data_IF_723784751145
#
_entry.id   IF_723784751145
#
_cell.length_a   1.000
_cell.length_b   1.000
_cell.length_c   1.000
_cell.angle_alpha   90.00
_cell.angle_beta   90.00
_cell.angle_gamma   90.00
#
_symmetry.space_group_name_H-M   'P 1'
#
loop_
_entity.id
_entity.type
_entity.pdbx_description
1 polymer ?
#
# COMPACT_ATOMS: atom_id res chain seq x y z
N UNK A 1 -17.53 -13.34 -5.33
CA UNK A 1 -17.56 -12.01 -5.12
C UNK A 1 -17.22 -11.74 -3.26
N UNK A 2 -17.76 -12.67 -3.02
CA UNK A 2 -17.88 -12.32 -1.25
C UNK A 2 -16.65 -12.19 -0.81
N UNK A 3 -15.52 -12.96 -1.17
CA UNK A 3 -13.75 -12.85 -0.25
C UNK A 3 -13.19 -11.37 -0.73
N UNK A 4 -13.76 -11.05 -1.61
CA UNK A 4 -12.89 -9.26 -2.07
C UNK A 4 -12.83 -8.33 -1.26
N UNK A 5 -11.94 -7.49 -0.87
CA UNK A 5 -11.85 -6.54 0.53
C UNK A 5 -11.92 -5.00 -0.61
N UNK A 6 -11.53 -5.09 -1.67
CA UNK A 6 -11.30 -4.02 -2.39
C UNK A 6 -11.43 -4.49 -3.93
N UNK A 7 -12.20 -4.27 -4.55
CA UNK A 7 -11.90 -3.92 -6.37
C UNK A 7 -12.00 -2.77 -7.03
N UNK A 8 -12.19 -3.07 -7.85
CA UNK A 8 -11.90 -2.12 -9.10
C UNK A 8 -12.17 -2.77 -10.27
N UNK A 9 -13.73 -2.26 -10.79
CA UNK A 9 -13.93 -2.77 -12.47
C UNK A 9 -14.26 -2.29 -13.67
N UNK A 10 -13.96 -2.19 -14.47
CA UNK A 10 -13.90 -1.78 -16.04
C UNK A 10 -13.18 0.03 -15.95
N UNK A 11 -12.47 0.05 -14.89
CA UNK A 11 -11.72 1.48 -14.75
C UNK A 11 -10.98 2.13 -15.37
N UNK A 12 -10.93 2.84 -16.43
CA UNK A 12 -11.05 4.37 -16.91
C UNK A 12 -9.81 5.09 -16.92
N UNK A 13 -9.07 5.80 -16.76
CA UNK A 13 -8.59 7.16 -16.02
C UNK A 13 -7.67 7.67 -17.33
N UNK A 14 -7.86 8.85 -17.39
CA UNK A 14 -7.11 9.78 -18.35
C UNK A 14 -6.29 10.92 -17.64
N UNK A 15 -5.18 11.47 -18.00
CA UNK A 15 -4.24 12.75 -17.88
C UNK A 15 -4.52 13.46 -19.38
N UNK A 16 -4.84 14.27 -19.10
CA UNK A 16 -5.01 14.94 -19.96
C UNK A 16 -5.72 14.33 -21.30
N UNK A 17 -5.00 14.51 -22.63
CA UNK A 17 -5.46 13.12 -23.67
C UNK A 17 -4.68 12.08 -23.23
N UNK A 18 -3.89 11.45 -22.45
CA UNK A 18 -3.59 9.93 -22.44
C UNK A 18 -3.99 9.50 -21.54
N UNK A 19 -4.59 8.33 -22.22
CA UNK A 19 -5.04 7.51 -21.56
C UNK A 19 -3.98 6.61 -20.21
N UNK A 20 -4.24 6.57 -19.06
CA UNK A 20 -3.28 5.88 -17.81
C UNK A 20 -3.79 4.15 -17.46
N UNK A 21 -5.27 4.25 -17.48
CA UNK A 21 -5.56 2.90 -17.38
C UNK A 21 -6.83 2.95 -18.02
N UNK A 22 -6.65 1.46 -18.35
CA UNK A 22 -7.82 0.43 -18.67
C UNK A 22 -7.75 -0.73 -18.05
N UNK A 23 -8.49 -0.69 -16.92
CA UNK A 23 -8.38 -2.00 -15.82
C UNK A 23 -9.73 -2.52 -16.01
N UNK A 24 -10.13 -3.92 -16.47
CA UNK A 24 -11.60 -4.53 -16.51
C UNK A 24 -11.73 -5.08 -14.90
N UNK A 25 -10.36 -5.59 -14.42
CA UNK A 25 -10.98 -6.40 -12.94
C UNK A 25 -9.46 -6.08 -12.59
N UNK A 26 -9.65 -5.27 -10.97
CA UNK A 26 -8.55 -5.95 -10.03
C UNK A 26 -9.41 -6.09 -8.84
N UNK A 27 -8.84 -6.95 -7.89
CA UNK A 27 -9.55 -7.70 -6.78
C UNK A 27 -8.27 -7.68 -5.70
N UNK A 28 -8.06 -7.26 -4.44
CA UNK A 28 -7.60 -7.87 -3.27
C UNK A 28 -8.61 -8.42 -2.50
N UNK A 29 -8.11 -9.67 -1.86
CA UNK A 29 -9.13 -10.40 -0.92
C UNK A 29 -8.65 -10.57 0.16
N UNK A 30 -9.61 -10.48 0.89
CA UNK A 30 -9.47 -10.38 2.81
C UNK A 30 -8.11 -11.28 3.05
N UNK A 31 -7.55 -10.14 3.80
CA UNK A 31 -6.19 -10.66 4.11
C UNK A 31 -5.27 -10.88 3.17
N UNK A 32 -5.73 -10.78 2.17
CA UNK A 32 -4.35 -11.36 1.32
C UNK A 32 -3.61 -10.14 0.77
N UNK A 33 -2.37 -10.28 0.32
CA UNK A 33 -1.49 -9.75 -0.09
C UNK A 33 -0.92 -9.51 -1.00
N UNK A 34 -1.20 -8.64 -2.27
CA UNK A 34 -1.25 -8.44 -3.68
C UNK A 34 0.01 -7.58 -4.71
N UNK A 35 1.30 -7.93 -4.65
CA UNK A 35 2.39 -7.23 -5.06
C UNK A 35 1.61 -6.57 -6.57
N UNK A 36 1.80 -5.47 -6.90
CA UNK A 36 1.20 -4.32 -7.99
C UNK A 36 2.84 -4.45 -8.97
N UNK A 37 3.36 -5.23 -9.97
CA UNK A 37 4.23 -4.73 -10.37
C UNK A 37 4.07 -4.50 -12.03
N UNK A 38 5.31 -3.74 -12.97
CA UNK A 38 5.05 -3.67 -14.10
C UNK A 38 6.26 -2.63 -14.39
N UNK A 39 6.64 -2.11 -16.19
CA UNK A 39 7.43 -1.68 -15.89
C UNK A 39 7.05 0.31 -15.72
N UNK A 40 8.39 1.24 -15.82
CA UNK A 40 8.05 2.42 -15.56
C UNK A 40 6.94 3.05 -16.27
N UNK A 41 6.10 3.80 -15.52
CA UNK A 41 4.78 4.23 -16.68
C UNK A 41 3.42 3.31 -17.41
N UNK A 42 3.39 2.40 -16.20
CA UNK A 42 2.45 1.44 -16.93
C UNK A 42 1.51 1.75 -16.09
N UNK A 43 1.03 2.58 -15.52
CA UNK A 43 -0.10 3.10 -14.03
C UNK A 43 -0.11 2.66 -12.94
N UNK A 44 0.62 2.14 -12.13
CA UNK A 44 1.16 1.12 -11.14
C UNK A 44 0.47 2.24 -10.10
N UNK A 45 1.09 3.57 -9.60
CA UNK A 45 0.84 4.23 -8.67
C UNK A 45 -0.55 4.97 -8.88
N UNK A 46 -1.04 5.21 -10.27
CA UNK A 46 -2.43 5.92 -10.58
C UNK A 46 -3.29 4.72 -10.29
N UNK A 47 -3.44 3.47 -10.68
CA UNK A 47 -4.14 2.55 -9.65
C UNK A 47 -4.48 2.64 -8.18
N UNK A 48 -3.27 2.40 -7.49
CA UNK A 48 -3.25 2.41 -6.46
C UNK A 48 -4.12 3.82 -5.72
N UNK A 49 -3.72 4.60 -6.16
CA UNK A 49 -4.24 6.32 -5.99
C UNK A 49 -5.81 6.41 -6.24
N UNK A 50 -5.89 5.44 -7.10
CA UNK A 50 -7.39 5.75 -7.58
C UNK A 50 -8.50 4.27 -6.74
N UNK A 51 -7.85 3.19 -6.42
CA UNK A 51 -8.45 2.40 -5.28
C UNK A 51 -8.15 3.32 -4.05
N UNK A 52 -7.38 4.03 -3.97
CA UNK A 52 -6.88 4.61 -2.63
C UNK A 52 -8.21 6.26 -2.31
N UNK A 53 -9.16 6.06 -3.91
CA UNK A 53 -9.97 7.42 -3.29
C UNK A 53 -9.39 8.54 -3.74
N UNK A 54 -8.04 8.88 -3.86
CA UNK A 54 -7.76 10.17 -4.50
C UNK A 54 -7.90 10.80 -5.47
N UNK A 55 -7.85 9.55 -6.63
CA UNK A 55 -8.37 9.89 -7.82
C UNK A 55 -9.38 9.54 -8.24
N UNK A 56 -10.13 10.51 -9.06
CA UNK A 56 -11.55 10.32 -9.43
C UNK A 56 -11.38 8.94 -10.87
N UNK A 57 -12.02 8.09 -11.10
CA UNK A 57 -12.29 7.58 -12.34
C UNK A 57 -12.80 8.03 -13.44
N UNK A 58 -12.60 8.15 -14.51
CA UNK A 58 -13.28 8.74 -15.77
C UNK A 58 -14.51 7.81 -16.14
N UNK A 59 -14.26 6.37 -15.88
CA UNK A 59 -15.49 5.02 -16.08
C UNK A 59 -15.14 4.13 -15.01
N UNK A 60 -16.24 3.30 -14.60
CA UNK A 60 -16.01 1.91 -14.25
C UNK A 60 -16.38 2.51 -12.42
N UNK A 61 -16.13 1.11 -11.71
CA UNK A 61 -16.82 1.71 -10.33
C UNK A 61 -15.74 1.12 -9.32
N UNK A 62 -16.38 1.41 -8.16
CA UNK A 62 -14.86 0.54 -6.73
C UNK A 62 -15.59 -0.12 -6.07
N UNK A 63 -15.73 -1.15 -5.56
CA UNK A 63 -16.47 -1.70 -4.52
C UNK A 63 -15.56 -2.04 -3.15
N UNK A 64 -15.89 -1.91 -1.89
CA UNK A 64 -15.39 -2.02 -0.57
C UNK A 64 -16.27 -3.39 -0.41
N UNK A 65 -15.76 -4.43 0.01
CA UNK A 65 -15.97 -5.42 0.62
C UNK A 65 -17.67 -5.97 0.29
N UNK A 66 -17.79 -6.09 -1.33
CA UNK A 66 -18.88 -5.86 -2.34
C UNK A 66 -20.21 -4.52 -2.31
N UNK A 67 -19.34 -3.53 -1.43
CA UNK A 67 -20.78 -2.26 -1.29
C UNK A 67 -19.77 -1.48 -2.51
N UNK A 68 -20.94 -1.37 -3.58
CA UNK A 68 -20.28 0.01 -4.25
C UNK A 68 -19.41 1.68 -3.55
N UNK A 69 -18.75 1.98 -4.47
CA UNK A 69 -18.44 3.17 -3.40
C UNK A 69 -18.64 4.60 -4.38
N UNK A 70 -19.80 5.13 -3.55
CA UNK A 70 -20.64 6.22 -4.41
C UNK A 70 -20.18 7.49 -3.52
N UNK A 71 -19.96 8.88 -4.28
CA UNK A 71 -19.58 9.92 -4.16
C UNK A 71 -20.16 10.33 -2.32
N UNK A 72 -21.18 9.80 -1.81
CA UNK A 72 -22.08 10.36 -0.70
C UNK A 72 -21.29 9.05 0.36
N UNK A 73 -20.87 7.98 0.34
CA UNK A 73 -20.13 7.32 1.33
C UNK A 73 -18.54 6.96 0.96
N UNK A 74 -18.09 7.69 0.10
CA UNK A 74 -17.07 8.01 -0.04
C UNK A 74 -15.92 8.16 0.83
N UNK A 75 -16.45 8.75 1.97
CA UNK A 75 -15.31 9.54 3.21
C UNK A 75 -15.68 8.57 4.03
N UNK A 76 -17.09 7.73 4.04
CA UNK A 76 -17.04 6.31 5.08
C UNK A 76 -15.81 5.27 4.83
N UNK A 77 -15.78 5.14 3.19
CA UNK A 77 -14.91 4.20 2.88
C UNK A 77 -13.80 4.32 2.64
N UNK A 78 -13.02 5.93 2.67
CA UNK A 78 -11.97 6.23 2.83
C UNK A 78 -11.15 6.16 4.21
N UNK A 79 -11.76 6.11 5.20
CA UNK A 79 -11.43 6.43 6.72
C UNK A 79 -11.17 4.69 7.18
N UNK A 80 -11.40 3.94 6.38
CA UNK A 80 -11.03 2.40 6.64
C UNK A 80 -9.57 1.84 5.84
N UNK A 81 -8.91 2.99 4.99
CA UNK A 81 -8.17 2.66 4.04
C UNK A 81 -7.10 3.59 4.62
N UNK A 82 -5.82 2.50 4.41
CA UNK A 82 -4.86 4.01 4.45
C UNK A 82 -3.63 3.81 2.88
N UNK A 83 -2.81 4.82 3.16
CA UNK A 83 -2.01 4.39 1.65
C UNK A 83 -0.82 5.28 2.14
N UNK A 84 0.28 4.73 2.03
CA UNK A 84 1.69 5.14 2.13
C UNK A 84 2.29 5.38 0.66
N UNK A 85 2.82 6.41 0.37
CA UNK A 85 3.65 7.04 -0.39
C UNK A 85 5.20 6.73 -0.49
N UNK A 86 6.04 6.68 -1.68
CA UNK A 86 6.99 6.17 -1.79
C UNK A 86 7.88 7.37 -0.66
N UNK A 87 7.29 8.59 -0.70
CA UNK A 87 8.42 9.19 -0.46
C UNK A 87 7.75 9.18 1.32
N UNK A 88 8.19 9.27 2.34
CA UNK A 88 7.47 9.28 3.83
C UNK A 88 6.52 10.83 4.02
N UNK A 89 6.52 11.87 3.49
CA UNK A 89 5.40 13.02 3.78
C UNK A 89 5.04 13.28 4.87
N UNK A 90 6.36 13.58 5.77
CA UNK A 90 5.76 13.74 7.56
C UNK A 90 5.30 15.10 7.61
N UNK A 91 4.18 15.37 8.68
CA UNK A 91 4.43 16.79 8.80
C UNK A 91 5.33 17.26 9.79
N UNK A 92 5.85 18.49 9.68
CA UNK A 92 6.79 19.06 10.46
C UNK A 92 6.01 19.16 11.80
N UNK A 93 6.40 18.00 12.75
CA UNK A 93 5.89 18.20 14.09
C UNK A 93 6.61 17.04 14.68
N UNK A 94 6.19 16.39 15.80
CA UNK A 94 6.66 15.72 16.55
C UNK A 94 6.81 14.05 16.04
N UNK A 95 7.74 12.99 15.98
CA UNK A 95 7.26 11.21 15.30
C UNK A 95 5.78 11.07 16.05
N UNK A 96 5.55 11.66 17.66
CA UNK A 96 4.33 10.87 17.68
C UNK A 96 3.43 11.96 17.64
N UNK A 97 3.78 13.22 17.51
CA UNK A 97 2.22 14.02 17.23
C UNK A 97 2.23 13.62 15.04
N UNK A 98 2.84 13.28 14.53
CA UNK A 98 2.81 12.24 12.94
C UNK A 98 1.71 10.91 13.15
N UNK A 99 1.67 10.50 14.26
CA UNK A 99 1.37 8.76 14.32
C UNK A 99 0.22 9.22 14.99
N UNK A 100 -0.17 10.50 15.61
CA UNK A 100 -0.90 10.50 16.34
C UNK A 100 -2.04 11.22 15.48
N UNK A 101 -2.12 12.35 14.77
CA UNK A 101 -2.73 13.03 13.83
C UNK A 101 -3.89 12.46 13.53
N UNK A 102 -3.98 11.62 12.83
CA UNK A 102 -5.13 10.61 12.36
C UNK A 102 -6.25 10.45 13.10
N UNK A 103 -5.80 9.79 14.20
CA UNK A 103 -6.65 9.33 15.75
C UNK A 103 -7.25 10.72 16.32
N UNK A 104 -6.83 11.91 16.06
CA UNK A 104 -6.80 13.45 16.84
C UNK A 104 -7.95 13.97 15.99
N UNK A 105 -7.65 13.33 14.52
CA UNK A 105 -8.38 14.02 13.62
C UNK A 105 -10.16 13.13 13.43
N UNK A 106 -9.85 12.05 14.38
CA UNK A 106 -11.25 11.21 14.33
C UNK A 106 -12.03 11.15 15.84
N UNK A 107 -11.70 12.30 16.57
CA UNK A 107 -11.96 12.34 17.83
C UNK A 107 -11.70 11.11 18.78
N UNK A 108 -10.76 10.43 18.62
CA UNK A 108 -10.25 9.65 19.39
C UNK A 108 -9.67 10.46 20.51
N UNK A 109 -10.02 9.38 22.29
CA UNK A 109 -9.61 10.06 23.76
C UNK A 109 -7.93 9.79 23.77
N UNK A 110 -7.94 10.57 24.23
CA UNK A 110 -6.23 11.10 24.78
C UNK A 110 -5.67 9.89 25.10
N UNK A 111 -5.89 9.14 26.06
CA UNK A 111 -5.62 7.90 26.94
C UNK A 111 -5.76 6.76 25.53
N UNK A 112 -6.34 6.75 24.81
CA UNK A 112 -6.56 5.65 23.44
C UNK A 112 -5.21 6.45 22.96
N UNK A 113 -5.59 7.13 22.12
CA UNK A 113 -4.45 7.81 21.49
C UNK A 113 -2.94 7.79 21.87
N UNK A 114 -2.63 7.81 23.51
CA UNK A 114 -1.34 7.61 23.82
C UNK A 114 -1.10 5.96 23.65
N UNK A 115 -1.86 5.02 23.91
CA UNK A 115 -1.69 3.92 24.01
C UNK A 115 -1.71 3.37 22.70
N UNK A 116 -2.15 3.58 21.12
CA UNK A 116 -2.24 3.34 19.99
C UNK A 116 -0.88 3.37 20.07
N UNK A 117 -0.31 4.79 19.79
CA UNK A 117 0.84 5.19 19.10
C UNK A 117 1.95 4.74 19.51
N UNK A 118 1.99 4.81 20.56
CA UNK A 118 3.01 4.22 21.74
C UNK A 118 3.34 2.78 21.46
N UNK A 119 2.26 2.02 20.70
CA UNK A 119 2.56 0.20 20.87
C UNK A 119 3.09 0.39 19.28
N UNK A 120 2.10 1.04 17.78
CA UNK A 120 2.90 1.61 16.80
C UNK A 120 4.31 1.62 16.90
N UNK A 121 4.95 3.00 17.34
CA UNK A 121 6.04 2.92 17.37
C UNK A 121 6.64 1.80 18.16
N UNK A 122 6.51 1.45 19.00
CA UNK A 122 7.16 0.23 19.38
C UNK A 122 7.70 -1.37 18.34
N UNK A 123 6.70 -1.17 17.90
CA UNK A 123 6.04 -2.30 16.78
C UNK A 123 7.32 -1.70 15.55
N UNK A 124 7.36 -0.67 15.29
CA UNK A 124 8.30 -0.54 14.49
C UNK A 124 10.05 0.12 14.92
N UNK A 125 9.99 0.32 16.05
CA UNK A 125 11.01 0.24 16.65
C UNK A 125 11.84 1.83 16.63
N UNK A 126 10.70 2.67 16.95
CA UNK A 126 11.43 3.98 16.82
C UNK A 126 10.67 4.83 17.77
N UNK A 127 10.07 4.05 19.32
CA UNK A 127 9.58 4.53 20.63
C UNK A 127 10.26 5.42 21.27
N UNK A 128 11.57 5.49 20.87
CA UNK A 128 12.73 6.82 21.62
C UNK A 128 12.98 7.58 20.72
N UNK A 129 12.26 7.68 19.89
CA UNK A 129 12.05 8.96 18.70
C UNK A 129 10.73 9.57 18.95
N UNK A 130 9.88 9.17 19.63
CA UNK A 130 8.30 10.09 20.22
C UNK A 130 8.40 11.38 20.43
N UNK A 131 9.38 11.95 20.77
CA UNK A 131 9.05 13.09 21.22
C UNK A 131 10.30 13.90 20.15
N UNK A 132 10.72 13.34 19.42
CA UNK A 132 12.02 13.65 18.19
C UNK A 132 11.11 14.59 17.04
N UNK A 133 11.85 15.71 16.47
CA UNK A 133 11.35 16.65 15.40
C UNK A 133 11.66 15.73 14.15
N UNK A 134 10.93 14.96 13.30
CA UNK A 134 10.93 14.75 11.95
C UNK A 134 12.13 15.22 10.99
N UNK A 135 11.89 16.62 11.38
CA UNK A 135 13.41 16.70 10.54
C UNK A 135 14.53 16.36 10.26
N UNK A 136 14.90 15.53 11.84
CA UNK A 136 16.27 15.08 12.05
C UNK A 136 16.43 13.62 11.88
N UNK A 137 15.27 13.12 11.23
CA UNK A 137 15.08 11.57 11.28
C UNK A 137 15.71 11.32 10.21
N UNK A 138 16.49 10.37 10.02
CA UNK A 138 17.03 9.34 8.89
C UNK A 138 15.57 8.68 7.77
N UNK A 139 16.06 8.71 6.56
CA UNK A 139 14.96 8.24 5.57
C UNK A 139 14.65 6.87 6.07
N UNK A 140 15.40 5.65 6.86
CA UNK A 140 14.62 4.47 7.52
C UNK A 140 13.66 5.30 8.45
N UNK A 141 14.34 6.02 9.64
CA UNK A 141 13.43 6.32 10.60
C UNK A 141 12.14 6.72 10.22
N UNK A 142 12.23 7.87 9.27
CA UNK A 142 11.47 8.42 9.33
C UNK A 142 9.76 7.54 7.96
N UNK A 143 10.97 6.88 7.26
CA UNK A 143 9.73 5.24 6.37
C UNK A 143 8.59 4.86 7.88
N UNK A 144 9.50 4.24 8.49
CA UNK A 144 8.67 3.25 10.41
C UNK A 144 8.25 4.13 10.54
N UNK A 145 8.08 5.82 10.71
CA UNK A 145 7.07 6.65 11.30
C UNK A 145 5.73 6.69 10.56
N UNK A 146 6.11 6.54 9.01
CA UNK A 146 5.46 7.05 8.09
C UNK A 146 3.89 5.79 8.08
N UNK A 147 4.77 4.37 8.18
CA UNK A 147 4.05 3.25 7.55
C UNK A 147 3.37 3.19 9.84
N UNK A 148 3.99 3.58 10.89
CA UNK A 148 3.17 3.36 11.95
C UNK A 148 1.73 4.34 12.12
N UNK A 149 2.53 5.40 11.29
CA UNK A 149 0.84 6.86 10.93
C UNK A 149 -0.35 5.93 10.07
N UNK A 150 0.36 5.25 9.35
CA UNK A 150 -0.81 4.51 8.42
C UNK A 150 -1.61 3.58 9.12
N UNK A 151 -0.65 2.62 9.98
CA UNK A 151 -1.35 1.19 10.85
C UNK A 151 -2.14 1.59 11.80
N UNK A 152 -1.78 2.65 12.83
CA UNK A 152 -2.38 3.47 14.06
C UNK A 152 -3.93 3.46 13.70
N UNK A 153 -4.33 3.71 12.35
CA UNK A 153 -5.48 4.01 12.01
C UNK A 153 -6.33 2.83 11.70
N UNK A 154 -5.85 1.64 11.82
CA UNK A 154 -6.30 0.37 11.95
C UNK A 154 -7.02 -0.15 10.53
N UNK A 155 -6.35 0.14 9.32
CA UNK A 155 -7.09 0.23 8.18
C UNK A 155 -7.28 -1.35 7.67
N UNK A 156 -8.46 -1.53 7.06
CA UNK A 156 -8.73 -2.75 6.64
C UNK A 156 -7.80 -2.90 5.35
N UNK A 157 -7.80 -1.85 4.62
CA UNK A 157 -7.30 -1.84 3.08
C UNK A 157 -5.67 -1.15 3.18
N UNK A 158 -5.24 -1.99 2.69
CA UNK A 158 -3.48 -0.71 3.03
C UNK A 158 -3.41 -0.91 1.49
N UNK A 159 -2.49 0.49 0.97
CA UNK A 159 -2.04 0.85 -0.28
C UNK A 159 -0.31 1.20 0.04
N UNK A 160 0.49 0.56 -0.70
CA UNK A 160 1.81 0.71 -0.49
C UNK A 160 1.95 1.40 -1.72
N UNK A 161 2.85 2.52 -2.32
CA UNK A 161 3.38 3.01 -3.13
C UNK A 161 4.83 2.86 -3.08
N UNK A 162 5.26 2.29 -3.63
CA UNK A 162 7.01 1.63 -3.46
C UNK A 162 7.71 1.81 -2.17
N UNK A 163 7.07 1.22 -0.85
CA UNK A 163 7.58 1.53 0.73
C UNK A 163 8.83 1.33 1.03
N UNK A 164 9.52 0.85 -0.19
CA UNK A 164 10.83 0.84 0.50
C UNK A 164 12.32 0.94 -0.52
N UNK A 165 11.29 2.17 -1.84
CA UNK A 165 12.95 1.97 -2.77
C UNK A 165 13.58 2.89 -2.41
N UNK A 166 13.46 4.06 -1.03
CA UNK A 166 14.66 5.24 -0.38
C UNK A 166 15.52 4.50 0.32
N UNK A 167 15.35 3.00 0.57
CA UNK A 167 16.09 2.41 1.63
C UNK A 167 17.54 1.91 1.39
N UNK A 168 18.25 1.81 2.02
CA UNK A 168 19.59 1.06 1.87
C UNK A 168 19.08 -0.40 2.08
N UNK A 169 20.23 -1.12 1.53
CA UNK A 169 19.93 -2.81 1.34
C UNK A 169 19.73 -3.67 2.47
N UNK A 170 20.43 -3.26 3.64
CA UNK A 170 20.65 -3.98 5.12
C UNK A 170 19.30 -3.06 5.70
N UNK A 171 18.84 -1.98 5.98
CA UNK A 171 17.51 -1.50 6.38
C UNK A 171 16.28 -2.01 5.82
N UNK A 172 16.52 -2.01 4.65
CA UNK A 172 15.06 -2.79 3.78
C UNK A 172 15.29 -3.81 4.35
N UNK A 173 16.24 -4.94 3.95
CA UNK A 173 15.73 -6.07 3.99
C UNK A 173 15.35 -6.44 6.16
N UNK A 174 15.37 -5.80 6.37
CA UNK A 174 15.20 -5.77 7.91
C UNK A 174 13.28 -5.01 8.34
N UNK A 175 13.22 -4.61 7.66
CA UNK A 175 12.06 -3.46 7.66
C UNK A 175 10.69 -4.63 6.77
N UNK A 176 11.53 -5.04 5.64
CA UNK A 176 10.45 -5.73 4.58
C UNK A 176 9.90 -7.35 5.40
N UNK A 177 11.18 -7.46 6.27
CA UNK A 177 10.54 -9.10 7.27
C UNK A 177 9.87 -9.00 8.18
N UNK A 178 9.93 -7.52 8.85
CA UNK A 178 9.17 -7.05 10.22
C UNK A 178 7.83 -6.81 9.62
N UNK A 179 7.77 -6.15 8.84
CA UNK A 179 6.45 -5.57 8.06
C UNK A 179 5.91 -7.03 7.55
N UNK A 180 6.64 -7.62 7.10
CA UNK A 180 5.40 -8.94 6.25
C UNK A 180 5.15 -9.64 7.87
N UNK A 181 5.87 -9.83 8.40
CA UNK A 181 5.49 -10.70 10.13
C UNK A 181 3.96 -9.43 11.27
N UNK A 182 3.92 -8.09 10.64
CA UNK A 182 2.79 -7.77 10.85
C UNK A 182 2.15 -7.61 10.26
N UNK A 183 1.78 -7.70 8.49
CA UNK A 183 0.97 -8.09 7.69
C UNK A 183 -0.29 -9.36 8.28
N UNK A 184 1.10 -10.24 8.15
CA UNK A 184 0.44 -11.47 8.70
C UNK A 184 -0.30 -12.13 9.77
N UNK A 185 0.36 -11.27 11.03
CA UNK A 185 -0.58 -10.80 12.44
C UNK A 185 -2.19 -10.10 12.14
N UNK A 186 -1.80 -8.97 11.35
CA UNK A 186 -3.30 -8.18 11.36
C UNK A 186 -4.17 -8.78 10.33
N UNK A 187 -3.86 -9.68 9.21
CA UNK A 187 -4.66 -9.83 7.89
C UNK A 187 -5.17 -8.49 7.46
N UNK A 188 -4.40 -7.56 7.78
CA UNK A 188 -4.79 -6.62 6.91
C UNK A 188 -4.48 -6.36 5.52
N UNK A 189 -5.61 -6.03 4.61
CA UNK A 189 -5.53 -6.48 2.95
C UNK A 189 -4.71 -5.50 2.02
N UNK A 190 -4.05 -5.71 1.64
CA UNK A 190 -2.84 -5.33 1.51
C UNK A 190 -2.36 -5.47 -0.41
N UNK A 191 -2.09 -4.53 -1.13
CA UNK A 191 -2.05 -3.86 -2.30
C UNK A 191 -0.20 -3.11 -2.00
N UNK A 192 0.70 -3.55 -3.03
CA UNK A 192 1.96 -2.91 -2.73
C UNK A 192 2.56 -3.14 -4.22
N UNK A 193 2.62 -1.36 -4.22
CA UNK A 193 4.00 -1.20 -5.66
C UNK A 193 5.22 -1.10 -5.70
N UNK A 194 5.88 -2.54 -6.72
CA UNK A 194 7.18 -2.62 -6.36
C UNK A 194 8.10 -2.99 -7.59
N UNK A 195 9.01 -2.74 -7.79
CA UNK A 195 9.86 -2.71 -9.05
C UNK A 195 11.13 -3.64 -8.52
N UNK A 196 11.22 -4.40 -6.86
CA UNK A 196 12.60 -4.67 -6.78
C UNK A 196 11.78 -6.45 -6.18
N UNK A 197 11.98 -7.23 -7.34
CA UNK A 197 11.98 -9.02 -7.53
C UNK A 197 12.08 -9.13 -5.80
N UNK A 198 12.86 -9.29 -4.82
CA UNK A 198 13.09 -9.92 -3.98
C UNK A 198 12.08 -9.32 -2.84
N UNK A 199 11.32 -8.52 -3.00
CA UNK A 199 10.18 -7.95 -1.73
C UNK A 199 8.66 -9.19 -1.83
N UNK A 200 9.01 -9.56 -3.23
CA UNK A 200 7.44 -10.17 -3.69
C UNK A 200 7.56 -11.56 -2.81
N UNK A 201 8.69 -12.28 -2.47
CA UNK A 201 8.48 -14.03 -2.07
C UNK A 201 8.37 -14.06 -0.48
N UNK A 202 8.72 -12.59 -0.22
CA UNK A 202 8.59 -12.44 1.56
C UNK A 202 7.53 -11.55 1.78
N UNK A 203 6.56 -11.20 1.14
CA UNK A 203 5.49 -10.01 1.00
C UNK A 203 4.31 -10.36 0.34
N UNK A 204 4.23 -10.94 -0.49
CA UNK A 204 3.08 -11.84 -1.54
C UNK A 204 2.58 -13.00 -1.61
N UNK A 205 1.47 -13.04 -1.84
CA UNK A 205 0.62 -14.02 -1.74
C UNK A 205 0.52 -14.18 -3.54
N UNK A 206 -0.01 -13.18 -3.86
CA UNK A 206 -0.41 -12.90 -5.45
C UNK A 206 0.69 -11.93 -5.95
N UNK A 207 0.73 -11.47 -7.28
CA UNK A 207 1.31 -10.76 -8.09
C UNK A 207 0.51 -10.53 -9.15
N UNK A 208 -0.01 -9.28 -9.78
CA UNK A 208 -0.71 -8.28 -10.45
C UNK A 208 0.41 -7.99 -11.25
N UNK A 209 0.36 -7.99 -12.82
CA UNK A 209 1.08 -7.55 -13.87
C UNK A 209 0.28 -6.24 -14.59
N UNK A 210 0.99 -5.37 -14.18
CA UNK A 210 0.21 -3.61 -15.17
C UNK A 210 1.02 -3.72 -16.34
N UNK A 211 0.35 -3.40 -17.16
CA UNK A 211 1.05 -2.87 -18.63
C UNK A 211 -0.06 -2.02 -19.56
N UNK A 212 1.04 -0.89 -19.93
CA UNK A 212 -0.02 0.02 -20.88
C UNK A 212 -1.79 0.39 -20.33
N UNK A 213 -1.60 0.23 -18.61
CA UNK A 213 -2.53 0.54 -18.05
C UNK A 213 -3.44 -0.60 -17.95
N UNK A 214 -3.15 -1.64 -17.99
CA UNK A 214 -4.01 -2.56 -18.54
C UNK A 214 -3.66 -4.30 -17.35
N UNK A 215 -4.39 -4.85 -16.79
CA UNK A 215 -4.00 -5.89 -16.30
C UNK A 215 -3.48 -7.17 -17.10
N UNK A 216 -1.98 -7.32 -17.07
CA UNK A 216 -2.24 -8.44 -18.46
C UNK A 216 -2.13 -10.16 -17.37
N UNK A 217 -1.49 -9.66 -16.36
CA UNK A 217 -1.86 -11.49 -15.57
C UNK A 217 -1.96 -11.33 -14.04
N UNK A 218 -2.55 -12.08 -13.59
CA UNK A 218 -2.84 -11.87 -11.98
C UNK A 218 -2.41 -12.95 -11.55
N UNK A 219 -1.94 -14.02 -10.74
CA UNK A 219 -2.15 -15.19 -10.14
C UNK A 219 -1.14 -15.24 -9.33
N UNK A 220 -0.88 -16.77 -8.04
CA UNK A 220 -0.24 -16.88 -7.44
C UNK A 220 1.62 -16.51 -7.52
N UNK A 221 2.27 -16.27 -6.53
CA UNK A 221 3.58 -15.92 -6.92
C UNK A 221 4.77 -16.93 -7.94
N UNK A 222 4.16 -18.20 -7.29
CA UNK A 222 4.52 -19.07 -7.67
C UNK A 222 4.69 -19.62 -9.45
N UNK A 223 3.59 -19.34 -9.66
CA UNK A 223 2.53 -19.79 -10.77
C UNK A 223 3.43 -18.19 -11.56
N UNK A 224 3.52 -17.37 -11.32
CA UNK A 224 4.11 -16.12 -12.10
C UNK A 224 5.10 -16.64 -12.22
N UNK A 225 5.90 -17.12 -11.69
CA UNK A 225 7.26 -17.29 -11.88
C UNK A 225 8.07 -18.22 -12.83
N UNK A 226 6.69 -19.32 -12.73
CA UNK A 226 7.20 -20.06 -13.57
C UNK A 226 6.30 -19.92 -15.37
N UNK A 227 5.28 -19.70 -15.20
CA UNK A 227 4.48 -19.29 -16.31
C UNK A 227 4.90 -17.70 -17.00
N UNK A 228 5.79 -16.86 -16.51
CA UNK A 228 5.68 -15.29 -17.16
C UNK A 228 5.36 -15.04 -18.24
N UNK A 229 4.07 -14.32 -18.05
CA UNK A 229 3.47 -13.55 -19.79
C UNK A 229 4.34 -12.49 -20.38
N UNK A 230 5.75 -12.21 -19.97
CA UNK A 230 6.18 -11.23 -20.65
C UNK A 230 7.75 -11.32 -20.42
N UNK A 231 9.17 -10.81 -21.31
CA UNK A 231 10.65 -10.62 -20.86
C UNK A 231 10.60 -9.88 -19.29
N UNK A 232 9.76 -8.98 -19.12
CA UNK A 232 9.75 -8.23 -17.71
C UNK A 232 9.55 -8.98 -16.52
N UNK A 233 8.68 -9.61 -16.49
CA UNK A 233 8.27 -10.73 -15.43
C UNK A 233 9.16 -11.96 -15.95
N UNK A 234 9.37 -12.30 -16.66
CA UNK A 234 10.80 -13.40 -16.79
C UNK A 234 12.28 -12.74 -16.24
N UNK A 235 12.42 -11.55 -16.10
CA UNK A 235 13.77 -10.90 -16.18
C UNK A 235 13.66 -10.83 -14.24
N UNK A 236 12.25 -10.79 -13.89
CA UNK A 236 12.10 -10.32 -12.32
C UNK A 236 12.00 -12.07 -12.16
N UNK A 237 11.44 -12.76 -12.37
CA UNK A 237 11.19 -14.16 -12.09
C UNK A 237 13.31 -14.81 -11.89
N UNK A 238 14.17 -14.33 -12.71
CA UNK A 238 15.44 -14.99 -12.79
C UNK A 238 15.94 -14.00 -12.03
N UNK A 239 15.84 -12.78 -11.45
CA UNK A 239 16.27 -12.13 -10.25
C UNK A 239 16.29 -12.79 -8.86
N UNK A 240 15.11 -13.65 -8.56
CA UNK A 240 15.03 -14.57 -7.70
C UNK A 240 15.34 -15.71 -7.34
N UNK A 241 16.08 -16.73 -8.64
CA UNK A 241 16.95 -17.63 -8.24
C UNK A 241 17.95 -17.21 -7.73
#
# INVERSE_FOLDING_TARGET
MDDCAMMASNIKYHRGNKQILDVENFCVNKGETVALIGINGSGKSTLVQVMALLLKPDEGSLFFHGQEITPQKMLHFRRRMALVFQESLLLDTTVYNNVASGLRLRGHKKSEIDARVMDWLKKFGVESLASSSTRFLSGGEAHRVSLARALVMDPEVLFLDEPFAALDFPTKKALISEFSDILKATKISTVFVTHDPHEIPVMANKVTVLEAGKVIQSSTTQDLFAHPVNDYVAFMANAIK
#
